data_IF_235848696172
#
_entry.id   IF_235848696172
#
_cell.length_a   1.000
_cell.length_b   1.000
_cell.length_c   1.000
_cell.angle_alpha   90.00
_cell.angle_beta   90.00
_cell.angle_gamma   90.00
#
_symmetry.space_group_name_H-M   'P 1'
#
loop_
_entity.id
_entity.type
_entity.pdbx_description
1 polymer ?
#
# COMPACT_ATOMS: atom_id res chain seq x y z
N UNK A 1 -49.60 -18.86 20.67
CA UNK A 1 -48.57 -18.03 20.70
C UNK A 1 -48.80 -16.38 21.01
N UNK A 2 -47.96 -15.75 21.70
CA UNK A 2 -48.20 -14.05 22.02
C UNK A 2 -46.76 -13.78 21.66
N UNK A 3 -46.80 -13.28 20.17
CA UNK A 3 -45.75 -12.53 19.61
C UNK A 3 -45.33 -11.21 21.09
N UNK A 4 -44.24 -11.12 21.15
CA UNK A 4 -44.07 -9.90 22.18
C UNK A 4 -43.69 -8.52 20.89
N UNK A 5 -44.22 -7.35 20.80
CA UNK A 5 -44.16 -6.11 20.41
C UNK A 5 -43.15 -5.61 20.85
N UNK A 6 -42.14 -5.23 20.63
CA UNK A 6 -40.96 -4.42 21.22
C UNK A 6 -41.57 -3.16 21.45
N UNK A 7 -41.22 -2.38 22.84
CA UNK A 7 -41.49 -1.00 22.53
C UNK A 7 -40.64 -0.22 21.44
N UNK A 8 -40.86 0.89 21.43
CA UNK A 8 -39.98 1.88 20.52
C UNK A 8 -38.80 2.45 21.10
N UNK A 9 -38.52 2.04 22.75
CA UNK A 9 -37.71 2.53 23.40
C UNK A 9 -36.70 1.07 23.69
N UNK A 10 -37.00 0.15 23.56
CA UNK A 10 -36.42 -1.53 23.51
C UNK A 10 -35.90 -1.42 21.95
N UNK A 11 -36.66 -1.00 21.04
CA UNK A 11 -36.11 -0.82 19.59
C UNK A 11 -34.86 -0.03 18.99
N UNK A 12 -34.74 1.11 20.01
CA UNK A 12 -33.93 1.89 19.95
C UNK A 12 -32.91 1.35 20.51
N UNK A 13 -32.45 1.20 21.69
CA UNK A 13 -31.60 0.27 22.64
C UNK A 13 -30.93 -1.04 21.68
N UNK A 14 -31.62 -2.00 21.05
CA UNK A 14 -31.24 -2.88 20.40
C UNK A 14 -31.20 -2.27 18.85
N UNK A 15 -31.32 -1.13 18.26
CA UNK A 15 -30.56 -0.87 17.32
C UNK A 15 -29.92 -0.47 17.89
N UNK A 16 -29.35 0.61 18.72
CA UNK A 16 -27.89 0.90 18.86
C UNK A 16 -26.89 0.01 19.57
N UNK A 17 -27.37 -1.31 20.00
CA UNK A 17 -26.79 -2.27 20.47
C UNK A 17 -26.12 -3.02 19.49
N UNK A 18 -27.07 -3.52 18.22
CA UNK A 18 -26.64 -3.75 17.01
C UNK A 18 -25.23 -3.00 16.24
N UNK A 19 -25.64 -1.62 16.52
CA UNK A 19 -24.66 -0.70 15.53
C UNK A 19 -23.09 -0.54 16.32
N UNK A 20 -23.31 -0.73 17.40
CA UNK A 20 -22.15 -0.97 18.12
C UNK A 20 -20.95 -1.94 18.32
N UNK A 21 -22.07 -3.55 17.93
CA UNK A 21 -21.60 -4.92 17.88
C UNK A 21 -20.57 -4.25 16.47
N UNK A 22 -21.59 -4.02 15.44
CA UNK A 22 -21.12 -4.15 13.70
C UNK A 22 -20.07 -3.45 13.94
N UNK A 23 -20.02 -1.94 14.81
CA UNK A 23 -18.97 -0.84 14.55
C UNK A 23 -17.83 -1.97 15.17
N UNK A 24 -17.70 -2.50 16.70
CA UNK A 24 -16.53 -3.38 16.88
C UNK A 24 -15.94 -4.33 15.89
N UNK A 25 -16.92 -5.23 15.52
CA UNK A 25 -16.36 -5.80 14.50
C UNK A 25 -15.31 -5.13 13.29
N UNK A 26 -16.20 -4.34 12.45
CA UNK A 26 -15.38 -3.53 11.60
C UNK A 26 -14.44 -3.14 11.88
N UNK A 27 -13.98 -2.92 13.60
CA UNK A 27 -12.89 -2.10 13.94
C UNK A 27 -11.59 -3.52 13.93
N UNK A 28 -12.38 -4.63 14.47
CA UNK A 28 -11.47 -5.74 14.68
C UNK A 28 -10.84 -6.50 12.69
N UNK A 29 -11.92 -5.91 12.11
CA UNK A 29 -11.01 -6.36 10.36
C UNK A 29 -9.90 -5.57 10.41
N UNK A 30 -10.50 -4.01 10.56
CA UNK A 30 -9.19 -3.34 10.14
C UNK A 30 -8.25 -3.19 10.90
N UNK A 31 -8.25 -3.56 12.28
CA UNK A 31 -7.08 -4.10 13.09
C UNK A 31 -5.81 -5.46 12.49
N UNK A 32 -6.74 -6.54 12.28
CA UNK A 32 -6.24 -7.39 11.50
C UNK A 32 -5.98 -7.56 10.20
N UNK A 33 -6.08 -6.53 9.23
CA UNK A 33 -5.62 -5.89 8.04
C UNK A 33 -4.53 -4.90 8.60
N UNK A 34 -4.62 -4.02 9.44
CA UNK A 34 -3.58 -3.09 9.78
C UNK A 34 -2.10 -4.38 10.10
N UNK A 35 -2.34 -5.24 11.30
CA UNK A 35 -1.16 -6.05 11.46
C UNK A 35 -0.85 -7.01 10.42
N UNK A 36 -1.55 -7.28 9.75
CA UNK A 36 -1.00 -8.24 8.04
C UNK A 36 0.01 -6.73 7.30
N UNK A 37 -0.47 -5.82 7.24
CA UNK A 37 0.43 -4.56 7.27
C UNK A 37 1.70 -4.21 7.36
N UNK A 38 2.84 -4.88 7.05
CA UNK A 38 4.22 -4.77 7.67
C UNK A 38 4.85 -2.99 7.73
N UNK A 39 3.92 -2.16 7.96
CA UNK A 39 4.18 -0.90 7.67
C UNK A 39 5.21 -0.34 9.17
N UNK A 40 5.79 0.69 8.91
CA UNK A 40 6.87 1.15 10.30
C UNK A 40 5.57 2.06 10.73
N UNK A 41 5.79 2.26 12.04
CA UNK A 41 5.19 3.42 12.81
C UNK A 41 4.92 4.77 12.05
N UNK A 42 5.90 5.26 11.53
CA UNK A 42 5.84 6.34 10.97
C UNK A 42 4.94 6.46 9.59
N UNK A 43 4.82 5.17 8.70
CA UNK A 43 4.15 5.01 7.79
C UNK A 43 2.87 4.68 8.53
N UNK A 44 2.65 3.88 9.17
CA UNK A 44 1.65 3.72 10.13
C UNK A 44 0.41 4.93 9.96
N UNK A 45 0.84 6.28 10.18
CA UNK A 45 0.92 7.27 10.92
C UNK A 45 0.52 8.33 9.66
N UNK A 46 0.41 8.17 8.42
CA UNK A 46 0.86 8.68 7.53
C UNK A 46 -1.04 9.31 6.71
N UNK A 47 -1.13 10.18 6.99
CA UNK A 47 -2.44 10.62 6.33
C UNK A 47 -2.53 12.01 5.14
N UNK A 48 -3.73 12.01 4.07
CA UNK A 48 -3.91 12.95 3.45
C UNK A 48 -3.78 14.37 3.67
N UNK A 49 -4.45 14.43 5.26
CA UNK A 49 -4.45 15.89 5.92
C UNK A 49 -2.93 16.48 6.35
N UNK A 50 -2.24 15.59 6.43
CA UNK A 50 -0.77 15.89 6.65
C UNK A 50 -0.03 15.55 5.60
N UNK A 51 -0.52 15.39 4.54
CA UNK A 51 0.51 15.60 3.20
C UNK A 51 0.88 16.78 2.96
N UNK A 52 1.95 17.74 3.15
CA UNK A 52 1.87 19.38 2.70
C UNK A 52 2.60 19.24 1.32
N UNK A 53 1.50 19.87 0.75
CA UNK A 53 1.22 19.98 -0.75
C UNK A 53 2.23 21.29 -1.01
N UNK A 54 3.32 21.15 -2.09
CA UNK A 54 4.41 22.39 -2.35
C UNK A 54 4.15 21.44 -4.18
N UNK A 55 4.64 22.63 -4.96
CA UNK A 55 5.03 22.89 -6.31
C UNK A 55 5.39 21.43 -6.86
N UNK A 56 6.23 21.30 -6.46
CA UNK A 56 7.01 19.68 -6.75
C UNK A 56 6.09 18.69 -6.73
N UNK A 57 5.17 18.66 -5.67
CA UNK A 57 4.67 17.50 -5.52
C UNK A 57 2.56 17.83 -5.39
N UNK A 58 2.56 18.88 -6.12
CA UNK A 58 0.90 18.91 -6.11
C UNK A 58 0.45 17.92 -6.69
N UNK A 59 1.00 17.67 -8.38
CA UNK A 59 0.53 16.68 -8.92
C UNK A 59 0.66 15.57 -8.39
N UNK A 60 1.30 14.53 -7.46
CA UNK A 60 1.24 13.20 -6.57
C UNK A 60 0.23 13.69 -6.03
N UNK A 61 -0.07 14.24 -5.05
CA UNK A 61 -0.97 14.89 -4.34
C UNK A 61 -2.34 14.80 -5.17
N UNK A 62 -2.74 14.93 -6.24
CA UNK A 62 -3.58 14.70 -6.93
C UNK A 62 -3.87 13.65 -7.50
N UNK A 63 -3.08 12.96 -7.70
CA UNK A 63 -3.16 11.66 -8.29
C UNK A 63 -3.87 10.32 -7.00
N UNK A 64 -2.86 10.89 -5.88
CA UNK A 64 -3.37 10.57 -4.81
C UNK A 64 -4.53 10.34 -4.53
N UNK A 65 -4.91 11.47 -4.00
CA UNK A 65 -6.67 11.90 -3.88
C UNK A 65 -7.59 10.81 -5.06
N UNK A 66 -7.62 11.58 -6.15
CA UNK A 66 -7.84 10.65 -7.28
C UNK A 66 -8.25 8.94 -7.28
N UNK A 67 -6.76 8.49 -6.60
CA UNK A 67 -6.86 6.86 -6.97
C UNK A 67 -7.42 6.62 -5.32
N UNK A 68 -7.77 7.09 -4.40
CA UNK A 68 -8.80 6.83 -3.06
C UNK A 68 -9.81 7.43 -3.31
N UNK A 69 -10.31 7.92 -4.03
CA UNK A 69 -11.44 8.76 -4.51
C UNK A 69 -12.49 7.58 -5.19
N UNK A 70 -11.42 7.22 -6.19
CA UNK A 70 -12.34 6.29 -7.51
C UNK A 70 -11.65 4.85 -7.01
N UNK A 71 -11.34 4.24 -6.14
CA UNK A 71 -10.60 2.80 -5.68
C UNK A 71 -11.01 1.92 -6.12
N UNK A 72 -12.76 1.70 -6.28
CA UNK A 72 -13.60 0.17 -6.69
C UNK A 72 -12.93 0.35 -8.33
N UNK A 73 -13.55 2.00 -9.04
CA UNK A 73 -12.98 1.60 -11.02
C UNK A 73 -11.60 1.66 -11.07
N UNK A 74 -10.46 1.87 -9.90
CA UNK A 74 -9.20 1.23 -10.17
C UNK A 74 -8.86 -0.03 -9.96
N UNK A 75 -10.37 -1.06 -9.18
CA UNK A 75 -9.80 -2.48 -8.40
C UNK A 75 -10.66 -3.02 -10.02
N UNK A 76 -11.73 -2.30 -10.53
CA UNK A 76 -12.40 -3.38 -11.39
C UNK A 76 -11.09 -2.98 -12.60
N UNK A 77 -10.97 -1.92 -12.95
CA UNK A 77 -9.84 -2.03 -14.20
C UNK A 77 -8.77 -2.84 -13.78
N UNK A 78 -8.32 -3.15 -12.56
CA UNK A 78 -6.75 -3.55 -12.28
C UNK A 78 -5.52 -2.44 -12.38
N UNK A 79 -6.51 -0.82 -12.10
CA UNK A 79 -5.69 -0.14 -12.46
C UNK A 79 -4.77 0.18 -11.01
N UNK A 80 -3.23 0.13 -11.07
CA UNK A 80 -2.05 -0.26 -10.18
C UNK A 80 -1.17 1.06 -10.35
N UNK A 81 -0.69 1.49 -9.33
CA UNK A 81 0.42 2.50 -9.76
C UNK A 81 1.82 2.50 -9.24
N UNK A 82 3.02 2.44 -10.77
CA UNK A 82 4.03 2.05 -10.32
C UNK A 82 4.71 3.90 -9.52
N UNK A 83 5.05 4.21 -8.27
CA UNK A 83 5.64 5.22 -8.03
C UNK A 83 7.00 5.49 -7.89
N UNK A 84 7.83 6.20 -8.69
CA UNK A 84 9.47 6.57 -9.20
C UNK A 84 10.01 7.42 -9.08
N UNK A 85 11.55 7.22 -9.10
CA UNK A 85 11.90 8.58 -9.17
C UNK A 85 13.02 8.33 -7.70
N UNK A 86 13.62 9.68 -7.60
CA UNK A 86 15.01 9.92 -6.46
C UNK A 86 14.37 9.51 -4.75
N UNK A 87 15.69 9.02 -4.16
CA UNK A 87 15.36 8.57 -2.62
C UNK A 87 14.73 9.82 -2.29
N UNK A 88 13.76 9.81 -1.16
CA UNK A 88 13.30 10.99 -0.24
C UNK A 88 12.25 11.85 -0.62
N UNK A 89 11.75 11.67 -1.78
CA UNK A 89 10.75 12.30 -2.40
C UNK A 89 9.51 12.52 -2.21
N UNK A 90 9.36 11.45 -1.43
CA UNK A 90 7.55 11.19 -0.81
C UNK A 90 6.99 9.66 -1.10
N UNK A 91 7.67 9.07 -2.38
CA UNK A 91 7.26 7.69 -2.74
C UNK A 91 6.31 7.07 -1.95
N UNK A 92 7.06 6.10 -1.06
CA UNK A 92 6.42 5.90 0.64
C UNK A 92 5.49 6.13 1.14
N UNK A 93 5.91 7.32 1.14
CA UNK A 93 4.66 8.56 2.23
C UNK A 93 3.30 8.19 1.41
N UNK A 94 3.60 8.77 0.05
CA UNK A 94 2.24 8.84 -0.52
C UNK A 94 1.65 7.63 -0.60
N UNK A 95 2.04 6.32 -0.82
CA UNK A 95 1.39 5.00 -1.25
C UNK A 95 1.09 4.16 0.23
N UNK A 96 1.72 5.28 1.74
CA UNK A 96 1.37 4.91 2.77
C UNK A 96 -0.38 5.55 3.57
N UNK A 97 -0.49 6.88 2.51
CA UNK A 97 -1.49 7.49 2.60
C UNK A 97 -2.48 7.16 1.70
N UNK A 98 -2.30 6.36 0.89
CA UNK A 98 -3.30 5.60 -0.15
C UNK A 98 -4.09 4.18 0.94
N UNK A 99 -2.96 3.66 1.19
CA UNK A 99 -3.29 2.51 2.77
C UNK A 99 -3.81 2.75 3.20
N UNK A 100 -3.67 3.70 4.14
CA UNK A 100 -4.36 4.33 5.80
C UNK A 100 -5.65 4.73 5.26
N UNK A 101 -5.90 5.17 4.02
CA UNK A 101 -6.92 6.37 4.34
C UNK A 101 -8.50 4.97 3.47
N UNK A 102 -8.14 4.07 2.58
CA UNK A 102 -8.56 2.89 1.96
C UNK A 102 -8.70 2.31 3.40
N UNK A 103 -7.82 1.87 4.24
CA UNK A 103 -7.96 0.98 5.45
C UNK A 103 -9.22 1.75 6.46
N UNK A 104 -9.18 2.42 6.51
CA UNK A 104 -10.25 3.21 7.22
C UNK A 104 -11.69 3.41 6.71
N UNK A 105 -11.69 3.07 5.29
CA UNK A 105 -12.69 3.35 4.52
C UNK A 105 -13.18 1.49 4.62
N UNK A 106 -12.26 0.75 5.37
CA UNK A 106 -12.37 -0.66 5.45
C UNK A 106 -12.56 -1.51 3.70
N UNK A 107 -11.44 -0.99 3.27
CA UNK A 107 -10.79 -1.78 2.27
C UNK A 107 -9.97 -2.59 2.71
N UNK A 108 -9.73 -4.00 2.19
CA UNK A 108 -8.61 -4.68 2.57
C UNK A 108 -7.27 -4.38 1.89
N UNK A 109 -6.71 -4.09 2.41
CA UNK A 109 -4.97 -3.79 1.96
C UNK A 109 -3.89 -3.81 2.84
N UNK A 110 -2.85 -4.30 1.86
CA UNK A 110 -1.55 -4.60 2.46
C UNK A 110 -0.69 -3.98 1.81
N UNK A 111 0.73 -2.92 2.80
CA UNK A 111 1.15 -2.93 2.63
C UNK A 111 2.63 -3.42 3.10
N UNK A 112 3.64 -3.29 2.26
CA UNK A 112 5.05 -4.23 3.16
C UNK A 112 5.97 -3.85 2.31
N UNK A 113 7.15 -4.62 2.06
CA UNK A 113 8.01 -4.27 1.21
C UNK A 113 8.80 -5.66 1.01
N UNK A 114 9.70 -5.78 -0.13
CA UNK A 114 10.24 -7.24 -0.53
C UNK A 114 11.22 -7.93 0.60
N UNK A 115 11.50 -6.58 1.15
CA UNK A 115 12.94 -7.37 2.04
C UNK A 115 11.94 -7.86 2.73
N UNK A 116 10.78 -7.31 2.90
CA UNK A 116 10.66 -7.89 4.91
C UNK A 116 9.56 -9.08 4.44
N UNK A 117 8.96 -9.24 3.16
CA UNK A 117 8.59 -10.51 2.54
C UNK A 117 9.30 -11.85 2.67
N UNK A 118 10.79 -11.45 2.03
CA UNK A 118 11.73 -12.35 2.17
C UNK A 118 12.52 -12.74 3.73
N UNK A 119 12.24 -12.07 4.54
CA UNK A 119 12.64 -12.06 5.92
C UNK A 119 11.59 -13.10 6.60
N UNK A 120 10.62 -12.78 6.03
CA UNK A 120 9.37 -13.26 6.95
C UNK A 120 8.57 -14.93 6.64
N UNK A 121 9.43 -15.05 5.05
CA UNK A 121 9.62 -16.28 4.18
C UNK A 121 10.69 -17.02 4.39
N UNK A 122 11.29 -16.63 4.87
CA UNK A 122 12.93 -17.60 5.39
C UNK A 122 12.72 -18.58 5.70
N UNK A 123 11.85 -19.11 5.87
CA UNK A 123 11.48 -21.11 6.28
C UNK A 123 10.64 -21.32 5.60
N UNK A 124 11.11 -22.55 4.60
CA UNK A 124 10.53 -23.46 3.51
C UNK A 124 8.77 -24.34 3.72
N UNK A 125 8.71 -23.99 5.10
CA UNK A 125 7.13 -24.69 5.71
C UNK A 125 6.15 -23.72 6.00
N UNK A 126 6.33 -22.46 5.87
CA UNK A 126 5.66 -21.42 6.66
C UNK A 126 4.74 -20.31 5.24
N UNK A 127 5.62 -20.67 4.12
CA UNK A 127 5.86 -19.86 3.09
C UNK A 127 4.01 -19.55 2.10
N UNK A 128 3.38 -19.85 1.70
CA UNK A 128 2.26 -20.31 1.08
C UNK A 128 1.14 -19.23 1.59
N UNK A 129 0.81 -19.48 2.73
CA UNK A 129 -0.06 -19.23 3.75
C UNK A 129 -0.20 -17.40 4.10
N UNK A 130 1.26 -17.06 4.36
CA UNK A 130 1.14 -15.32 4.68
C UNK A 130 1.40 -14.59 2.83
N UNK A 131 2.05 -15.19 1.85
CA UNK A 131 1.50 -14.65 0.72
C UNK A 131 0.49 -14.70 0.22
N UNK A 132 -0.38 -16.00 0.44
CA UNK A 132 -1.66 -15.56 -0.03
C UNK A 132 -2.43 -15.26 0.72
N UNK A 133 -2.40 -14.72 1.73
CA UNK A 133 -3.05 -13.64 2.73
C UNK A 133 -3.15 -12.06 2.08
N UNK A 134 -1.37 -12.02 1.73
CA UNK A 134 -1.36 -10.40 0.91
C UNK A 134 -1.84 -10.60 -0.19
N UNK A 135 -2.01 -11.52 -0.95
CA UNK A 135 -2.41 -10.98 -2.34
C UNK A 135 -4.11 -11.78 -2.55
N UNK A 136 -4.61 -12.07 -1.11
CA UNK A 136 -5.97 -11.83 -0.79
C UNK A 136 -6.52 -11.00 -0.90
N UNK A 137 -5.77 -9.75 -0.71
CA UNK A 137 -6.16 -8.33 -0.07
C UNK A 137 -6.38 -7.65 -1.60
N UNK A 138 -7.66 -6.58 -1.83
CA UNK A 138 -7.94 -5.63 -2.61
C UNK A 138 -6.98 -5.23 -3.23
N UNK A 139 -6.03 -4.51 -2.37
CA UNK A 139 -5.07 -3.59 -2.90
C UNK A 139 -3.50 -4.53 -2.12
N UNK A 140 -2.11 -4.48 -2.91
CA UNK A 140 -1.06 -4.84 -2.09
C UNK A 140 -0.30 -4.02 -2.82
N UNK A 141 0.35 -3.21 -1.27
CA UNK A 141 1.31 -2.52 -1.58
C UNK A 141 2.31 -3.00 -1.35
N UNK A 142 3.84 -2.85 -2.31
CA UNK A 142 4.91 -3.08 -2.38
C UNK A 142 6.22 -1.90 -2.39
N UNK A 143 6.88 -1.24 -1.19
CA UNK A 143 7.52 -0.21 -1.23
C UNK A 143 8.85 -1.18 -1.52
N UNK A 144 9.63 -0.36 -2.30
CA UNK A 144 10.95 -0.19 -2.84
C UNK A 144 11.32 -1.53 -3.30
N UNK A 145 10.65 -1.14 -4.31
CA UNK A 145 11.18 -2.63 -5.83
C UNK A 145 12.78 -2.26 -6.48
N UNK A 146 13.37 -3.26 -6.25
CA UNK A 146 14.84 -3.12 -7.03
C UNK A 146 16.04 -2.82 -6.05
N UNK A 147 14.93 -2.49 -4.41
CA UNK A 147 16.12 -3.17 -3.30
C UNK A 147 16.02 -4.37 -2.07
N UNK A 148 15.68 -5.48 -2.73
CA UNK A 148 16.36 -6.61 -2.68
C UNK A 148 17.11 -7.26 -3.17
N UNK A 149 17.89 -8.43 -2.60
CA UNK A 149 19.06 -8.74 -2.23
C UNK A 149 18.98 -9.43 -3.98
N UNK A 150 20.11 -9.17 -5.01
CA UNK A 150 19.72 -10.03 -6.64
C UNK A 150 20.67 -11.60 -6.74
N UNK A 151 19.62 -12.27 -5.53
CA UNK A 151 19.84 -13.67 -5.51
C UNK A 151 18.63 -13.94 -6.28
N UNK A 152 18.56 -15.28 -7.24
CA UNK A 152 17.94 -16.39 -7.93
C UNK A 152 16.57 -16.57 -6.80
N UNK A 153 16.54 -16.84 -5.41
CA UNK A 153 15.34 -16.93 -4.69
C UNK A 153 14.88 -15.36 -4.49
N UNK A 154 15.46 -14.45 -4.55
CA UNK A 154 14.50 -13.44 -4.31
C UNK A 154 13.71 -12.85 -5.52
N UNK A 155 14.34 -12.93 -6.57
CA UNK A 155 13.68 -12.85 -7.64
C UNK A 155 12.61 -13.84 -8.39
N UNK A 156 12.85 -14.61 -7.95
CA UNK A 156 11.50 -15.71 -8.27
C UNK A 156 10.40 -15.39 -7.04
N UNK A 157 10.74 -14.77 -5.78
CA UNK A 157 9.57 -14.39 -5.17
C UNK A 157 9.02 -13.29 -5.41
N UNK A 158 10.02 -12.25 -5.91
CA UNK A 158 9.77 -11.33 -6.67
C UNK A 158 8.45 -11.32 -7.66
N UNK A 159 8.90 -12.69 -8.63
CA UNK A 159 7.87 -13.15 -9.57
C UNK A 159 7.00 -13.37 -9.11
N UNK A 160 6.85 -14.67 -8.04
CA UNK A 160 5.62 -15.04 -7.94
C UNK A 160 4.40 -14.71 -7.23
N UNK A 161 5.07 -12.96 -6.69
CA UNK A 161 3.91 -12.57 -6.19
C UNK A 161 3.79 -11.38 -7.32
N UNK A 162 4.29 -10.77 -8.00
CA UNK A 162 3.78 -9.62 -9.56
C UNK A 162 3.19 -10.85 -10.43
N UNK A 163 3.40 -12.16 -10.86
CA UNK A 163 2.69 -12.88 -11.20
C UNK A 163 1.08 -13.23 -10.58
N UNK A 164 1.37 -13.52 -9.36
CA UNK A 164 -0.11 -13.47 -8.77
C UNK A 164 -0.83 -12.63 -9.01
N UNK A 165 -0.32 -11.45 -8.52
CA UNK A 165 -1.44 -10.35 -8.65
C UNK A 165 -1.60 -9.75 -9.92
N UNK A 166 -1.19 -10.54 -11.31
CA UNK A 166 -1.41 -10.30 -12.42
C UNK A 166 -2.71 -10.86 -12.53
N UNK A 167 -2.17 -12.76 -12.33
CA UNK A 167 -3.18 -13.22 -12.39
C UNK A 167 -4.30 -13.24 -12.06
N UNK A 168 -4.77 -12.94 -10.72
CA UNK A 168 -6.01 -12.72 -10.03
C UNK A 168 -6.34 -10.93 -10.17
N UNK A 169 -5.83 -10.74 -11.24
CA UNK A 169 -6.57 -9.11 -11.95
C UNK A 169 -7.01 -7.88 -10.51
N UNK A 170 -6.08 -8.21 -9.75
CA UNK A 170 -6.25 -7.07 -8.54
C UNK A 170 -4.89 -6.27 -8.50
N UNK A 171 -4.90 -4.97 -8.57
CA UNK A 171 -4.36 -3.72 -8.77
C UNK A 171 -3.06 -3.57 -7.62
N UNK A 172 -2.06 -3.45 -8.01
CA UNK A 172 -0.79 -3.38 -6.92
C UNK A 172 -0.43 -1.66 -7.17
N UNK A 173 0.25 -1.66 -6.27
CA UNK A 173 0.62 -0.46 -5.96
C UNK A 173 2.25 -0.36 -5.71
N UNK A 174 3.08 -0.04 -6.13
CA UNK A 174 4.75 -0.10 -6.16
C UNK A 174 5.50 1.04 -6.17
N UNK A 175 5.96 1.38 -5.04
CA UNK A 175 7.54 2.53 -5.33
C UNK A 175 9.02 1.87 -5.33
N UNK A 176 9.69 2.92 -6.20
CA UNK A 176 10.66 2.60 -6.36
C UNK A 176 11.79 3.56 -6.64
N UNK A 177 13.21 3.24 -6.50
CA UNK A 177 14.37 4.08 -6.96
C UNK A 177 15.03 4.16 -8.39
N UNK A 178 14.53 2.82 -9.40
CA UNK A 178 14.95 2.55 -10.66
C UNK A 178 14.05 3.83 -11.47
N UNK A 179 15.02 4.01 -12.54
CA UNK A 179 14.57 4.76 -13.82
C UNK A 179 13.69 4.07 -14.37
N UNK A 180 12.16 5.09 -15.41
CA UNK A 180 11.79 4.48 -16.21
C UNK A 180 13.12 3.27 -17.66
N UNK A 181 13.73 4.11 -17.93
CA UNK A 181 15.05 3.84 -18.58
C UNK A 181 15.81 2.28 -18.39
N UNK A 182 16.30 2.34 -16.48
CA UNK A 182 16.53 0.83 -16.05
C UNK A 182 15.81 -0.08 -16.15
N UNK A 183 14.07 0.74 -15.94
CA UNK A 183 13.63 -0.69 -15.99
C UNK A 183 13.34 -1.33 -17.40
N UNK A 184 13.20 -0.28 -18.75
CA UNK A 184 12.63 -0.68 -19.68
C UNK A 184 14.11 -1.41 -20.93
N UNK A 185 15.05 -1.33 -20.15
CA UNK A 185 16.32 -1.59 -20.92
C UNK A 185 17.26 -2.54 -20.18
N UNK A 186 16.86 -3.28 -18.78
CA UNK A 186 17.15 -4.53 -18.25
C UNK A 186 17.16 -5.46 -19.50
N UNK A 187 18.90 -5.75 -19.02
CA UNK A 187 19.82 -7.17 -20.10
C UNK A 187 18.82 -8.09 -19.46
N UNK A 188 18.59 -8.17 -18.50
CA UNK A 188 18.33 -9.55 -17.34
C UNK A 188 16.69 -9.85 -17.87
N UNK A 189 16.28 -10.93 -18.80
CA UNK A 189 15.22 -11.41 -19.25
C UNK A 189 14.37 -11.75 -18.11
N UNK A 190 14.77 -12.14 -16.58
CA UNK A 190 13.87 -12.46 -15.88
C UNK A 190 13.04 -11.16 -15.06
N UNK A 191 13.74 -10.15 -14.97
CA UNK A 191 13.07 -8.88 -14.66
C UNK A 191 12.13 -8.10 -15.90
N UNK A 192 12.96 -8.21 -16.61
CA UNK A 192 11.87 -7.66 -18.42
C UNK A 192 10.30 -8.80 -17.72
N UNK A 193 10.56 -9.65 -17.57
CA UNK A 193 9.09 -10.16 -17.20
C UNK A 193 8.23 -9.42 -16.48
N UNK A 194 9.20 -9.20 -15.63
CA UNK A 194 8.46 -8.79 -14.21
C UNK A 194 7.83 -6.99 -14.72
N UNK A 195 8.92 -6.75 -15.11
CA UNK A 195 8.86 -4.85 -15.22
C UNK A 195 7.66 -5.48 -16.40
N UNK A 196 7.15 -6.02 -17.42
CA UNK A 196 6.87 -5.72 -18.60
C UNK A 196 5.08 -6.09 -17.52
N UNK A 197 4.75 -7.04 -16.59
CA UNK A 197 3.48 -7.21 -16.05
C UNK A 197 3.48 -6.12 -15.25
N UNK A 198 4.33 -5.08 -14.83
CA UNK A 198 4.11 -3.77 -13.90
C UNK A 198 3.66 -3.34 -14.95
N UNK A 199 4.39 -2.79 -15.58
CA UNK A 199 4.14 -1.54 -16.83
C UNK A 199 2.13 -1.92 -17.69
N UNK A 200 1.90 -3.28 -17.69
CA UNK A 200 0.73 -3.11 -17.97
C UNK A 200 -0.41 -3.29 -16.64
N UNK A 201 -0.02 -3.43 -15.46
CA UNK A 201 -0.60 -3.12 -14.42
C UNK A 201 -1.11 -1.66 -13.50
N UNK A 202 0.18 -1.05 -14.15
CA UNK A 202 0.65 0.14 -12.94
C UNK A 202 0.79 1.06 -13.60
N UNK A 203 -0.27 2.29 -13.59
CA UNK A 203 0.00 3.47 -14.12
C UNK A 203 1.88 4.37 -13.89
N UNK A 204 2.60 4.76 -14.52
CA UNK A 204 4.00 5.14 -14.24
C UNK A 204 3.41 6.50 -13.62
N UNK A 205 4.18 6.99 -12.40
CA UNK A 205 4.04 8.30 -11.81
C UNK A 205 5.44 8.74 -11.28
N UNK A 206 6.12 9.73 -12.28
CA UNK A 206 6.78 10.51 -11.45
C UNK A 206 6.86 10.75 -10.32
N UNK A 207 7.90 10.63 -9.64
CA UNK A 207 7.62 11.34 -8.23
C UNK A 207 9.46 12.73 -8.22
N UNK A 208 9.29 13.65 -8.67
CA UNK A 208 10.28 14.65 -8.10
C UNK A 208 10.36 15.49 -7.34
N UNK A 209 11.25 16.40 -6.42
CA UNK A 209 11.45 17.35 -5.71
C UNK A 209 12.51 17.35 -4.91
N UNK A 210 12.87 17.92 -4.12
CA UNK A 210 13.82 17.59 -3.02
C UNK A 210 13.88 16.71 -2.14
N UNK A 211 14.28 15.84 -1.15
CA UNK A 211 14.80 14.94 -0.27
C UNK A 211 14.01 15.75 0.84
N UNK A 212 12.60 15.37 1.22
CA UNK A 212 11.94 15.84 2.73
C UNK A 212 12.70 15.13 4.22
N UNK A 213 13.42 14.20 3.70
CA UNK A 213 14.75 13.79 5.42
C UNK A 213 15.66 14.52 4.87
N UNK A 214 16.15 15.57 4.09
CA UNK A 214 16.96 16.59 3.79
C UNK A 214 16.64 17.58 4.21
N UNK A 215 15.19 18.20 4.20
CA UNK A 215 14.69 19.27 4.56
C UNK A 215 14.24 19.40 6.13
N UNK A 216 13.82 17.67 6.40
CA UNK A 216 13.40 17.98 8.63
C UNK A 216 14.93 17.92 8.62
N UNK A 217 16.09 17.03 8.56
CA UNK A 217 17.29 17.45 9.02
C UNK A 217 17.85 18.70 9.05
N UNK A 218 17.61 19.16 8.25
CA UNK A 218 18.04 20.92 7.65
C UNK A 218 17.33 21.61 8.84
N UNK A 219 15.91 21.34 9.15
CA UNK A 219 14.80 22.09 10.22
C UNK A 219 15.53 22.01 11.22
N UNK A 220 16.39 20.26 11.92
CA UNK A 220 16.19 20.29 12.84
C UNK A 220 17.86 20.66 13.03
N UNK A 221 18.93 20.57 12.83
CA UNK A 221 20.14 21.25 12.76
C UNK A 221 19.85 22.96 12.95
N UNK A 222 19.26 23.78 12.43
CA UNK A 222 18.78 24.95 12.42
C UNK A 222 18.36 24.90 14.05
N UNK A 223 17.27 24.66 14.70
CA UNK A 223 16.99 24.30 15.89
C UNK A 223 17.98 24.54 17.09
N UNK A 224 18.44 23.81 16.64
CA UNK A 224 20.02 23.21 17.75
C UNK A 224 20.89 24.28 17.08
N UNK A 225 20.90 25.14 17.19
CA UNK A 225 21.94 26.38 16.73
C UNK A 225 21.44 27.45 17.59
N UNK A 226 20.31 27.63 17.83
CA UNK A 226 19.65 28.75 18.89
C UNK A 226 19.69 28.34 20.14
#
# INVERSE_FOLDING_TARGET
MKVHIMCSCEKKERDAYDREQKRQEEMRVVEGLRKLSLMDDKLSQARLESFTETDDNARLLRIVRNYIVNFEKMYEDNQGLLLWGPVGTGKSYAAAVIANELLDRRTSVVMTSFIKILKEVGTFDDDNGKVDKMNQSKLLIIDDLGAERGTDYSLERVYDIIDSRYRSNKPIILTTNLTMEQMKNCEDIRYNRIYDRIFEMCYPVKVSGLSWRKREAASRYAATKQ
#
